data_IF_059297691110
#
_entry.id   IF_059297691110
#
_cell.length_a   1.000
_cell.length_b   1.000
_cell.length_c   1.000
_cell.angle_alpha   90.00
_cell.angle_beta   90.00
_cell.angle_gamma   90.00
#
_symmetry.space_group_name_H-M   'P 1'
#
loop_
_entity.id
_entity.type
_entity.pdbx_description
1 polymer ?
#
# COMPACT_ATOMS: atom_id res chain seq x y z
N UNK A 1 -71.07 23.86 -18.05
CA UNK A 1 -70.39 22.17 -18.28
C UNK A 1 -68.83 22.20 -17.77
N UNK A 2 -68.68 22.50 -16.12
CA UNK A 2 -67.27 22.36 -16.36
C UNK A 2 -66.54 21.04 -15.72
N UNK A 3 -65.62 20.85 -16.67
CA UNK A 3 -64.77 19.51 -16.61
C UNK A 3 -63.91 19.64 -15.18
N UNK A 4 -64.49 18.02 -14.39
CA UNK A 4 -63.91 17.66 -13.58
C UNK A 4 -62.13 16.71 -14.05
N UNK A 5 -61.34 17.01 -13.82
CA UNK A 5 -60.35 17.01 -14.29
C UNK A 5 -59.83 15.79 -12.78
N UNK A 6 -59.87 14.74 -12.57
CA UNK A 6 -59.92 13.54 -11.72
C UNK A 6 -58.19 13.90 -10.59
N UNK A 7 -58.61 13.85 -10.13
CA UNK A 7 -57.03 13.88 -8.62
C UNK A 7 -56.46 12.22 -8.78
N UNK A 8 -56.92 11.72 -9.98
CA UNK A 8 -56.17 10.12 -10.08
C UNK A 8 -54.82 10.61 -10.55
N UNK A 9 -54.85 11.57 -11.77
CA UNK A 9 -53.69 11.43 -12.47
C UNK A 9 -52.53 11.94 -12.24
N UNK A 10 -52.93 12.67 -11.07
CA UNK A 10 -51.18 13.09 -10.23
C UNK A 10 -50.83 12.44 -9.50
N UNK A 11 -51.50 11.11 -9.15
CA UNK A 11 -50.66 10.58 -8.33
C UNK A 11 -49.98 9.18 -8.66
N UNK A 12 -50.08 8.86 -9.98
CA UNK A 12 -49.27 7.88 -10.92
C UNK A 12 -48.03 9.28 -11.53
N UNK A 13 -47.96 10.96 -11.46
CA UNK A 13 -46.85 11.09 -11.74
C UNK A 13 -45.50 11.68 -10.87
N UNK A 14 -45.99 10.75 -9.67
CA UNK A 14 -45.13 10.79 -8.23
C UNK A 14 -44.60 9.58 -7.69
N UNK A 15 -44.65 8.27 -8.20
CA UNK A 15 -44.14 7.41 -8.49
C UNK A 15 -42.95 6.94 -9.31
N UNK A 16 -42.47 7.28 -10.36
CA UNK A 16 -41.14 7.77 -10.70
C UNK A 16 -40.13 8.36 -9.85
N UNK A 17 -40.25 8.08 -8.35
CA UNK A 17 -39.13 7.85 -7.38
C UNK A 17 -38.08 7.16 -8.26
N UNK A 18 -36.86 7.57 -8.91
CA UNK A 18 -35.39 7.29 -9.39
C UNK A 18 -34.85 5.95 -8.48
N UNK A 19 -35.25 5.06 -8.33
CA UNK A 19 -34.56 3.96 -7.29
C UNK A 19 -33.09 4.33 -7.91
N UNK A 20 -32.41 4.87 -7.45
CA UNK A 20 -30.97 5.07 -7.37
C UNK A 20 -30.21 3.88 -6.27
N UNK A 21 -29.97 2.86 -7.55
CA UNK A 21 -29.10 1.35 -7.00
C UNK A 21 -28.50 1.68 -5.30
N UNK A 22 -28.86 0.99 -5.02
CA UNK A 22 -28.65 1.29 -3.43
C UNK A 22 -26.94 0.72 -3.39
N UNK A 23 -25.71 0.96 -3.94
CA UNK A 23 -24.85 0.60 -3.71
C UNK A 23 -24.38 0.82 -2.19
N UNK A 24 -23.52 -0.54 -1.97
CA UNK A 24 -22.56 -0.90 -1.23
C UNK A 24 -21.57 0.37 -1.40
N UNK A 25 -20.68 1.06 0.36
CA UNK A 25 -19.82 1.35 -0.15
C UNK A 25 -18.48 1.05 -0.85
N UNK A 26 -18.64 -0.32 -1.01
CA UNK A 26 -17.73 -1.15 -1.85
C UNK A 26 -17.99 -1.06 -3.75
N UNK A 27 -18.92 -0.93 -3.81
CA UNK A 27 -19.41 -0.80 -5.05
C UNK A 27 -19.32 0.68 -5.79
N UNK A 28 -20.06 1.92 -4.78
CA UNK A 28 -19.46 3.46 -4.79
C UNK A 28 -18.27 3.68 -4.97
N UNK A 29 -17.23 3.18 -4.29
CA UNK A 29 -15.55 3.57 -4.19
C UNK A 29 -15.08 3.10 -5.61
N UNK A 30 -15.40 1.47 -6.04
CA UNK A 30 -14.70 0.96 -7.23
C UNK A 30 -15.71 1.57 -8.90
N UNK A 31 -16.24 2.31 -8.40
CA UNK A 31 -17.22 3.13 -9.32
C UNK A 31 -16.52 4.36 -9.78
N UNK A 32 -15.81 4.82 -8.60
CA UNK A 32 -15.59 6.12 -8.74
C UNK A 32 -13.52 6.12 -9.01
N UNK A 33 -13.44 5.17 -8.82
CA UNK A 33 -11.78 4.72 -9.00
C UNK A 33 -11.67 4.19 -10.46
N UNK A 34 -13.14 3.49 -11.19
CA UNK A 34 -12.85 3.02 -12.26
C UNK A 34 -12.75 4.05 -13.49
N UNK A 35 -11.76 4.32 -14.95
CA UNK A 35 -11.31 5.11 -15.47
C UNK A 35 -12.59 4.93 -16.35
N UNK A 36 -12.83 5.69 -17.70
CA UNK A 36 -13.79 5.58 -18.78
C UNK A 36 -12.76 4.22 -19.84
N UNK A 37 -11.94 3.66 -19.64
CA UNK A 37 -11.66 2.23 -20.30
C UNK A 37 -11.97 1.19 -18.98
N UNK A 38 -12.38 1.22 -18.31
CA UNK A 38 -12.51 -0.01 -17.12
C UNK A 38 -11.29 -0.48 -16.18
N UNK A 39 -10.47 0.37 -16.75
CA UNK A 39 -9.45 0.14 -15.93
C UNK A 39 -9.16 1.50 -14.41
N UNK A 40 -8.75 0.94 -13.29
CA UNK A 40 -8.67 1.65 -12.11
C UNK A 40 -7.81 2.50 -12.10
N UNK A 41 -7.95 3.77 -11.73
CA UNK A 41 -7.61 4.81 -11.69
C UNK A 41 -6.56 4.07 -10.31
N UNK A 42 -5.12 4.88 -10.00
CA UNK A 42 -4.32 5.16 -9.01
C UNK A 42 -5.14 5.49 -7.57
N UNK A 43 -5.02 4.40 -6.76
CA UNK A 43 -5.06 5.09 -5.14
C UNK A 43 -3.96 5.65 -4.70
N UNK A 44 -4.25 7.20 -4.04
CA UNK A 44 -3.05 8.00 -4.05
C UNK A 44 -3.02 8.66 -3.06
N UNK A 45 -3.91 8.16 -1.66
CA UNK A 45 -4.17 8.52 -0.34
C UNK A 45 -2.62 8.07 0.30
N UNK A 46 -2.10 6.82 0.40
CA UNK A 46 -0.66 6.61 0.81
C UNK A 46 0.08 7.40 0.79
N UNK A 47 0.48 8.20 2.24
CA UNK A 47 1.77 8.94 2.15
C UNK A 47 3.05 8.35 2.39
N UNK A 48 3.62 7.11 2.06
CA UNK A 48 4.18 6.71 1.34
C UNK A 48 4.53 6.08 0.10
N UNK A 49 5.91 6.79 -0.44
CA UNK A 49 6.11 5.72 -1.95
C UNK A 49 6.98 4.77 -1.55
N UNK A 50 6.36 3.37 -1.13
CA UNK A 50 6.50 2.59 -0.79
C UNK A 50 6.75 1.33 -1.87
N UNK A 51 7.97 0.53 -2.56
CA UNK A 51 8.36 -0.55 -2.69
C UNK A 51 7.66 -1.59 -2.86
N UNK A 52 6.94 -2.06 -4.01
CA UNK A 52 5.82 -2.93 -4.29
C UNK A 52 4.38 -2.57 -3.85
N UNK A 53 4.30 -0.96 -3.42
CA UNK A 53 3.07 -0.71 -3.00
C UNK A 53 2.07 -0.84 -4.10
N UNK A 54 0.86 -1.39 -3.29
CA UNK A 54 -0.25 -1.19 -4.39
C UNK A 54 -1.43 -0.58 -4.90
N UNK A 55 -1.03 0.79 -5.14
CA UNK A 55 -1.86 1.80 -5.21
C UNK A 55 -2.53 2.10 -6.96
N UNK A 56 -1.86 1.27 -7.53
CA UNK A 56 -2.26 1.10 -9.00
C UNK A 56 -3.20 -0.34 -8.91
N UNK A 57 -3.05 -1.03 -7.98
CA UNK A 57 -4.38 -2.62 -7.96
C UNK A 57 -5.02 -2.17 -6.40
N UNK A 58 -5.00 -1.42 -6.19
CA UNK A 58 -6.36 -1.32 -4.81
C UNK A 58 -7.53 -1.37 -5.71
N UNK A 59 -8.34 -0.68 -6.75
CA UNK A 59 -9.01 -1.03 -7.22
C UNK A 59 -9.88 -2.73 -7.43
N UNK A 60 -8.45 -3.46 -7.83
CA UNK A 60 -8.71 -4.87 -8.71
C UNK A 60 -8.85 -5.17 -7.03
N UNK A 61 -8.26 -5.54 -6.86
CA UNK A 61 -7.77 -6.25 -5.32
C UNK A 61 -9.25 -5.98 -4.18
N UNK A 62 -9.60 -4.76 -4.12
CA UNK A 62 -10.56 -4.65 -3.09
C UNK A 62 -11.70 -5.29 -3.96
N UNK A 63 -11.69 -5.28 -5.45
CA UNK A 63 -12.83 -6.12 -6.26
C UNK A 63 -13.39 -7.31 -5.87
N UNK A 64 -12.44 -8.10 -5.23
CA UNK A 64 -12.48 -9.50 -4.89
C UNK A 64 -12.40 -9.51 -3.40
N UNK A 65 -12.76 -8.43 -2.35
CA UNK A 65 -13.02 -8.69 -1.34
C UNK A 65 -14.66 -9.43 -1.06
N UNK A 66 -14.93 -10.24 0.28
CA UNK A 66 -16.03 -10.38 0.72
C UNK A 66 -16.98 -9.31 0.68
N UNK A 67 -18.00 -9.31 0.38
CA UNK A 67 -19.30 -7.96 0.62
C UNK A 67 -19.22 -7.82 2.33
N UNK A 68 -19.54 -9.37 2.63
CA UNK A 68 -19.89 -9.52 4.36
C UNK A 68 -18.96 -9.01 5.34
N UNK A 69 -17.71 -8.82 4.97
CA UNK A 69 -16.51 -8.50 6.18
C UNK A 69 -16.84 -6.74 6.80
N UNK A 70 -16.52 -7.09 7.70
CA UNK A 70 -16.26 -6.14 8.90
C UNK A 70 -15.02 -5.50 9.26
N UNK A 71 -13.75 -6.37 9.33
CA UNK A 71 -12.92 -6.32 9.74
C UNK A 71 -11.66 -6.84 8.45
N UNK A 72 -10.59 -6.45 8.72
CA UNK A 72 -9.91 -6.87 7.38
C UNK A 72 -8.35 -6.64 8.71
N UNK A 73 -7.87 -8.08 8.37
CA UNK A 73 -5.95 -8.33 9.25
C UNK A 73 -5.19 -8.17 7.84
N UNK A 74 -4.00 -7.35 7.98
CA UNK A 74 -3.21 -7.58 6.97
C UNK A 74 -1.83 -7.52 7.58
N UNK A 75 -1.33 -8.85 7.71
CA UNK A 75 -0.08 -8.92 8.46
C UNK A 75 0.96 -8.42 7.78
N UNK A 76 1.20 -7.76 6.80
CA UNK A 76 2.71 -6.93 5.60
C UNK A 76 1.82 -5.93 5.16
N UNK A 77 1.63 -4.84 6.43
CA UNK A 77 1.05 -3.54 6.13
C UNK A 77 1.81 -2.56 5.11
N UNK A 78 3.49 -2.73 5.49
CA UNK A 78 3.99 -1.85 4.47
C UNK A 78 3.83 -0.29 3.62
N UNK A 79 3.52 -0.19 2.50
CA UNK A 79 3.26 1.25 2.43
C UNK A 79 1.08 1.64 2.47
N UNK A 80 0.53 0.38 3.34
CA UNK A 80 -0.77 0.63 3.57
C UNK A 80 -1.79 1.02 2.76
N UNK A 81 -1.59 1.08 1.22
CA UNK A 81 -2.64 1.45 0.06
C UNK A 81 -4.00 0.93 0.39
N UNK A 82 -4.13 -0.78 0.98
CA UNK A 82 -5.33 -1.61 0.69
C UNK A 82 -6.04 -1.19 1.84
N UNK A 83 -4.89 -1.27 2.95
CA UNK A 83 -5.32 -1.30 4.19
C UNK A 83 -5.99 0.06 4.35
N UNK A 84 -5.49 1.53 4.05
CA UNK A 84 -5.90 2.70 3.87
C UNK A 84 -7.35 2.75 3.28
N UNK A 85 -7.87 2.02 2.18
CA UNK A 85 -8.39 2.11 1.37
C UNK A 85 -9.26 1.63 1.84
N UNK A 86 -9.56 -0.09 2.51
CA UNK A 86 -10.45 -0.66 3.49
C UNK A 86 -10.62 0.41 4.60
N UNK A 87 -9.77 0.90 5.22
CA UNK A 87 -10.28 1.70 6.26
C UNK A 87 -11.76 2.76 6.36
N UNK A 88 -10.70 3.85 4.96
CA UNK A 88 -11.54 5.31 4.68
C UNK A 88 -12.73 4.92 3.62
N UNK A 89 -12.40 4.13 2.66
CA UNK A 89 -13.50 3.64 1.43
C UNK A 89 -14.82 3.12 1.97
N UNK A 90 -14.19 1.63 2.76
CA UNK A 90 -14.96 0.79 3.22
C UNK A 90 -15.49 0.91 4.04
N UNK A 91 -15.16 1.63 4.83
CA UNK A 91 -15.07 1.52 6.41
C UNK A 91 -15.13 0.36 7.40
N UNK A 92 -13.75 -0.33 7.26
CA UNK A 92 -13.87 -1.77 7.77
C UNK A 92 -13.01 -1.40 8.52
N UNK A 93 -13.06 -2.24 10.07
CA UNK A 93 -11.76 -2.13 11.15
C UNK A 93 -10.19 -2.84 10.34
N UNK A 94 -9.41 -2.18 10.05
CA UNK A 94 -8.10 -2.88 9.82
C UNK A 94 -7.63 -2.73 11.01
N UNK A 95 -6.96 -3.86 11.31
CA UNK A 95 -5.69 -4.81 11.80
C UNK A 95 -4.45 -5.18 11.29
N UNK A 96 -3.40 -3.98 10.83
CA UNK A 96 -2.33 -4.02 10.32
C UNK A 96 -1.45 -4.67 11.29
N UNK A 97 -0.20 -5.46 10.38
CA UNK A 97 0.78 -5.57 10.93
C UNK A 97 2.26 -5.38 10.32
N UNK A 98 3.48 -5.21 10.60
CA UNK A 98 4.10 -5.58 10.18
C UNK A 98 5.56 -5.61 11.01
N UNK A 99 6.48 -6.57 10.57
CA UNK A 99 7.91 -6.55 11.87
C UNK A 99 8.77 -5.76 11.79
N UNK A 100 8.72 -4.78 10.91
CA UNK A 100 9.58 -3.80 10.84
C UNK A 100 9.26 -2.29 11.90
N UNK A 101 9.54 -2.83 12.97
CA UNK A 101 9.17 -1.65 14.13
C UNK A 101 9.34 0.09 14.13
N UNK A 102 10.11 0.55 13.03
CA UNK A 102 10.49 1.73 12.43
C UNK A 102 8.73 2.29 11.95
N UNK A 103 8.90 1.75 11.13
CA UNK A 103 7.91 1.77 10.23
C UNK A 103 6.36 1.54 11.15
N UNK A 104 6.05 0.41 11.47
CA UNK A 104 5.07 0.71 12.82
C UNK A 104 4.63 1.70 13.70
N UNK A 105 6.08 2.17 13.97
CA UNK A 105 6.37 3.41 14.65
C UNK A 105 5.65 4.69 14.61
N UNK A 106 5.79 5.07 12.58
CA UNK A 106 5.43 6.01 11.80
C UNK A 106 3.94 5.90 11.28
N UNK A 107 3.33 4.80 11.24
CA UNK A 107 2.45 4.79 11.33
C UNK A 107 1.23 5.12 12.52
N UNK A 108 1.98 4.26 13.80
CA UNK A 108 1.11 4.51 15.17
C UNK A 108 1.33 5.83 15.83
N UNK A 109 2.18 6.64 14.88
CA UNK A 109 2.43 8.27 15.21
C UNK A 109 1.19 8.56 14.53
N UNK A 110 1.38 8.91 12.91
CA UNK A 110 0.82 9.08 12.10
C UNK A 110 -1.39 9.23 12.39
N UNK A 111 -1.67 7.86 13.19
CA UNK A 111 -3.07 7.78 13.20
C UNK A 111 -2.95 8.55 14.55
N UNK A 112 -2.08 8.71 15.78
CA UNK A 112 -2.40 9.55 17.33
C UNK A 112 -2.24 10.60 17.19
N UNK A 113 -1.20 11.25 16.21
CA UNK A 113 -0.72 12.58 16.25
C UNK A 113 -0.29 12.93 14.83
N UNK A 114 -1.24 13.07 14.25
CA UNK A 114 -0.59 13.41 12.40
C UNK A 114 -0.53 15.30 12.69
N UNK A 115 -0.96 16.05 13.84
CA UNK A 115 -0.56 17.21 13.58
C UNK A 115 0.44 17.72 14.17
N UNK A 116 1.30 16.83 15.42
CA UNK A 116 2.37 16.73 15.83
C UNK A 116 3.57 16.21 15.05
N UNK A 117 3.32 15.45 13.92
CA UNK A 117 3.93 14.58 12.83
C UNK A 117 3.99 15.65 11.85
N UNK A 118 2.93 16.19 11.22
CA UNK A 118 3.23 17.19 10.24
C UNK A 118 4.03 18.38 10.70
N UNK A 119 3.89 19.32 11.76
CA UNK A 119 4.49 20.36 12.53
C UNK A 119 5.94 20.02 12.39
N UNK A 120 6.21 18.61 13.01
CA UNK A 120 7.97 18.19 13.33
C UNK A 120 8.51 18.51 11.78
N UNK A 121 7.94 18.06 11.08
CA UNK A 121 8.22 18.02 9.76
C UNK A 121 8.46 18.72 8.94
N UNK A 122 7.09 20.09 9.02
CA UNK A 122 7.45 21.45 8.26
C UNK A 122 8.66 22.32 8.92
N UNK A 123 9.06 21.98 10.11
CA UNK A 123 10.56 22.45 10.68
C UNK A 123 11.37 21.85 10.10
N UNK A 124 12.09 20.73 9.52
CA UNK A 124 13.03 20.27 8.47
C UNK A 124 12.88 21.08 7.08
N UNK A 125 13.98 21.60 6.75
CA UNK A 125 14.22 21.66 5.09
C UNK A 125 14.92 20.91 4.66
N UNK A 126 14.37 20.30 3.30
CA UNK A 126 14.86 19.83 2.69
C UNK A 126 15.96 19.70 1.94
N UNK A 127 17.78 19.58 2.65
CA UNK A 127 18.66 20.01 2.02
C UNK A 127 19.44 18.36 2.28
N UNK A 128 20.54 18.23 1.41
CA UNK A 128 21.66 17.34 1.48
C UNK A 128 21.84 17.49 2.84
N UNK A 129 22.54 18.19 3.27
CA UNK A 129 22.84 18.12 5.01
C UNK A 129 21.96 17.61 5.83
N UNK A 130 20.66 18.69 5.92
CA UNK A 130 19.39 17.92 6.57
C UNK A 130 19.53 16.03 6.73
N UNK A 131 19.48 15.70 5.16
CA UNK A 131 19.19 14.78 4.81
C UNK A 131 20.08 13.50 5.47
N UNK A 132 21.80 13.94 5.66
CA UNK A 132 22.51 13.26 5.35
C UNK A 132 22.71 13.07 6.90
N UNK A 133 22.21 14.14 8.19
CA UNK A 133 22.51 14.18 9.19
C UNK A 133 21.33 13.40 10.14
N UNK A 134 20.10 13.58 9.13
CA UNK A 134 19.15 12.38 9.95
C UNK A 134 18.94 10.36 9.42
N UNK A 135 19.82 10.91 8.68
CA UNK A 135 20.32 9.39 7.77
C UNK A 135 21.30 8.22 8.91
N UNK A 136 22.22 9.51 9.34
CA UNK A 136 23.27 9.30 10.42
C UNK A 136 22.41 8.99 11.55
N UNK A 137 21.74 9.46 11.75
CA UNK A 137 20.64 9.40 13.02
C UNK A 137 19.97 7.97 13.24
N UNK A 138 19.09 7.66 12.01
CA UNK A 138 18.62 6.71 11.64
C UNK A 138 19.09 5.45 11.73
N UNK A 139 20.67 5.69 11.14
CA UNK A 139 21.39 4.53 11.10
C UNK A 139 22.48 4.16 12.33
N UNK A 140 22.55 5.18 13.42
CA UNK A 140 22.71 4.79 14.54
C UNK A 140 21.62 3.98 15.17
N UNK A 141 20.54 4.71 15.88
CA UNK A 141 19.31 4.00 16.01
C UNK A 141 19.20 2.72 15.72
N UNK A 142 19.58 2.27 14.46
CA UNK A 142 18.95 1.01 13.73
C UNK A 142 20.29 -0.28 14.04
N UNK A 143 21.41 0.27 14.43
CA UNK A 143 22.82 -0.77 14.22
C UNK A 143 22.38 -0.74 16.26
N UNK A 144 22.70 0.33 17.30
CA UNK A 144 22.24 0.31 18.89
C UNK A 144 21.06 -1.31 18.51
N UNK A 145 19.85 -1.22 18.37
CA UNK A 145 19.21 -2.11 18.34
C UNK A 145 19.52 -3.32 17.71
N UNK A 146 20.37 -3.58 16.59
CA UNK A 146 20.26 -5.07 15.98
C UNK A 146 21.50 -5.68 15.76
N UNK A 147 22.75 -4.77 16.69
CA UNK A 147 24.11 -5.21 16.52
C UNK A 147 24.37 -6.15 17.95
N UNK A 148 23.57 -6.16 19.04
CA UNK A 148 24.00 -6.40 20.44
C UNK A 148 25.42 -5.85 20.44
N UNK A 149 25.09 -4.62 20.41
CA UNK A 149 26.42 -3.48 21.03
C UNK A 149 25.91 -3.44 22.60
N UNK A 150 26.66 -4.23 23.51
CA UNK A 150 26.98 -4.25 25.13
C UNK A 150 27.67 -2.75 25.17
N UNK A 151 28.33 -2.17 24.63
CA UNK A 151 28.86 -0.86 25.02
C UNK A 151 28.21 0.43 24.75
N UNK A 152 27.38 0.15 23.69
CA UNK A 152 27.24 1.90 23.00
C UNK A 152 25.88 2.85 23.67
N UNK A 153 25.94 3.81 24.13
CA UNK A 153 24.91 4.70 24.78
C UNK A 153 23.80 4.41 23.93
N UNK A 154 22.38 3.85 24.83
CA UNK A 154 21.57 3.84 23.93
C UNK A 154 20.80 5.60 23.24
N UNK A 155 21.03 5.70 22.17
CA UNK A 155 20.35 6.93 21.89
C UNK A 155 18.46 6.69 21.79
N UNK A 156 18.27 7.00 22.91
CA UNK A 156 16.76 6.95 22.75
C UNK A 156 16.08 8.37 22.23
N UNK A 157 15.48 7.83 20.96
CA UNK A 157 14.62 8.76 19.96
C UNK A 157 13.18 8.68 20.29
N UNK A 158 12.55 9.82 20.74
CA UNK A 158 11.02 9.37 20.95
C UNK A 158 10.65 9.32 19.62
N UNK A 159 9.09 8.60 19.89
CA UNK A 159 8.59 8.26 18.59
C UNK A 159 8.11 9.19 17.55
N UNK A 160 8.03 10.60 18.23
CA UNK A 160 7.73 11.41 17.24
C UNK A 160 8.82 11.59 16.34
N UNK A 161 9.82 11.80 16.95
CA UNK A 161 11.03 12.28 15.91
C UNK A 161 11.71 11.21 15.32
N UNK A 162 11.34 9.76 15.75
CA UNK A 162 11.78 8.53 14.90
C UNK A 162 10.77 8.73 13.97
N UNK A 163 9.24 8.73 13.82
CA UNK A 163 8.61 9.07 12.83
C UNK A 163 8.90 9.98 12.23
N UNK A 164 9.42 11.44 12.06
CA UNK A 164 9.96 12.51 11.82
C UNK A 164 10.75 11.67 10.97
N UNK A 165 11.62 10.96 11.41
CA UNK A 165 13.43 11.26 10.49
C UNK A 165 12.88 9.64 9.87
N UNK A 166 11.98 8.71 10.09
CA UNK A 166 11.87 7.53 8.93
C UNK A 166 11.09 8.40 7.95
N UNK A 167 10.09 9.35 8.12
CA UNK A 167 9.22 9.69 6.70
C UNK A 167 10.04 10.63 6.14
N UNK A 168 11.08 11.56 6.38
CA UNK A 168 11.63 12.37 5.79
C UNK A 168 12.86 11.53 5.03
N UNK A 169 13.48 10.69 5.83
CA UNK A 169 14.41 9.85 4.97
C UNK A 169 13.58 8.86 4.14
N UNK A 170 12.68 8.31 4.33
CA UNK A 170 12.04 7.19 3.58
C UNK A 170 11.62 8.08 2.29
N UNK A 171 10.88 9.24 2.43
CA UNK A 171 10.25 9.62 1.48
C UNK A 171 11.25 10.75 0.44
N UNK A 172 12.37 11.13 0.82
CA UNK A 172 13.23 12.07 0.25
C UNK A 172 14.25 10.74 -0.57
N UNK A 173 14.04 9.74 -0.33
CA UNK A 173 14.82 8.32 -0.56
C UNK A 173 14.71 9.08 -2.38
N UNK A 174 15.86 8.48 -3.41
CA UNK A 174 15.87 7.79 -4.39
C UNK A 174 15.07 6.64 -4.69
N UNK A 175 14.39 6.31 -5.29
CA UNK A 175 13.84 5.06 -5.13
C UNK A 175 13.46 4.79 -3.41
N UNK A 176 12.14 4.56 -3.19
CA UNK A 176 11.61 4.29 -1.45
C UNK A 176 12.43 3.25 -1.16
N UNK A 177 13.01 3.86 -0.20
CA UNK A 177 13.91 2.71 0.56
C UNK A 177 14.69 4.11 1.87
N UNK A 178 14.36 2.47 3.24
CA UNK A 178 15.28 3.40 4.49
C UNK A 178 17.22 3.47 3.80
N UNK A 179 17.09 4.80 4.42
CA UNK A 179 18.50 4.49 4.89
C UNK A 179 19.26 4.87 3.27
N UNK A 180 17.97 5.61 2.13
CA UNK A 180 18.22 5.55 0.54
C UNK A 180 19.51 6.97 0.82
N UNK A 181 19.22 7.36 -0.87
CA UNK A 181 20.39 8.05 -1.05
C UNK A 181 18.87 9.69 -1.21
N UNK A 182 19.50 10.80 -0.91
CA UNK A 182 18.40 11.77 -1.26
C UNK A 182 18.08 12.01 -2.77
N UNK A 183 17.36 12.16 -2.89
CA UNK A 183 16.75 12.24 -4.77
C UNK A 183 16.61 13.43 -4.45
N UNK A 184 17.42 14.00 -5.98
CA UNK A 184 17.70 15.47 -6.55
C UNK A 184 16.12 16.01 -6.20
N UNK A 185 14.96 15.31 -6.96
CA UNK A 185 14.27 16.10 -7.16
C UNK A 185 13.45 16.96 -6.17
N UNK A 186 13.83 16.63 -4.70
CA UNK A 186 13.48 17.10 -3.54
C UNK A 186 14.17 18.80 -3.09
N UNK A 187 15.36 18.56 -3.86
CA UNK A 187 16.12 19.74 -3.78
C UNK A 187 15.21 21.48 -3.53
N UNK A 188 13.91 20.88 -5.13
CA UNK A 188 12.43 21.91 -5.21
C UNK A 188 11.90 21.50 -3.89
N UNK A 189 12.05 22.49 -3.00
CA UNK A 189 11.13 22.15 -1.62
C UNK A 189 9.61 22.58 -1.88
N UNK A 190 8.97 22.29 -3.02
CA UNK A 190 7.84 22.59 -3.57
C UNK A 190 7.35 21.21 -3.08
N UNK A 191 7.74 20.26 -3.85
CA UNK A 191 7.54 19.05 -3.86
C UNK A 191 7.92 17.91 -2.33
N UNK A 192 8.43 18.28 -1.28
CA UNK A 192 8.54 18.18 -0.50
C UNK A 192 7.07 18.81 0.53
N UNK A 193 6.99 20.16 0.53
CA UNK A 193 5.56 20.44 1.30
C UNK A 193 4.32 19.70 0.45
N UNK A 194 4.66 19.13 -0.74
CA UNK A 194 2.71 18.53 -1.39
C UNK A 194 2.81 17.26 -0.73
N UNK A 195 4.24 16.50 -0.56
CA UNK A 195 3.91 14.81 0.18
C UNK A 195 3.37 15.61 1.54
N UNK A 196 4.03 16.82 2.21
CA UNK A 196 3.37 16.84 3.68
C UNK A 196 2.17 17.08 4.12
N UNK A 197 1.50 17.83 2.52
CA UNK A 197 -0.17 17.69 2.50
C UNK A 197 -0.73 16.30 2.66
N UNK A 198 0.09 15.46 2.18
CA UNK A 198 -0.93 14.06 1.65
C UNK A 198 -0.58 13.72 2.86
N UNK A 199 0.04 13.78 3.85
CA UNK A 199 0.23 13.18 5.17
C UNK A 199 -1.01 14.13 6.36
N UNK A 200 -0.87 15.14 5.94
CA UNK A 200 -1.91 16.01 6.91
C UNK A 200 -3.27 15.54 6.18
N UNK A 201 -3.70 15.50 5.32
CA UNK A 201 -4.71 15.10 4.69
C UNK A 201 -4.95 13.75 4.97
N UNK A 202 -4.34 13.13 4.89
CA UNK A 202 -4.85 11.45 5.71
C UNK A 202 -4.71 11.98 6.80
N UNK A 203 -3.70 12.38 8.00
CA UNK A 203 -4.01 11.87 9.00
C UNK A 203 -5.84 13.31 9.48
N UNK A 204 -6.34 14.13 8.89
CA UNK A 204 -7.07 14.44 9.54
C UNK A 204 -8.73 13.72 9.10
N UNK A 205 -8.30 12.53 8.45
CA UNK A 205 -9.29 11.56 7.79
C UNK A 205 -10.36 11.28 9.32
N UNK A 206 -11.14 11.35 9.73
CA UNK A 206 -11.76 10.87 10.75
C UNK A 206 -11.53 8.99 10.63
N UNK A 207 -11.91 8.21 9.66
CA UNK A 207 -12.19 7.13 9.50
C UNK A 207 -10.56 6.40 9.56
N UNK A 208 -9.38 7.30 9.66
CA UNK A 208 -8.21 6.71 9.68
C UNK A 208 -7.93 5.79 11.01
N UNK A 209 -8.93 6.68 12.24
CA UNK A 209 -9.15 5.68 13.72
C UNK A 209 -9.78 4.16 13.19
N UNK A 210 -9.88 3.77 12.05
CA UNK A 210 -10.46 2.33 11.86
C UNK A 210 -9.30 1.64 11.44
N UNK A 211 -8.19 2.27 11.32
CA UNK A 211 -6.85 1.83 11.26
C UNK A 211 -6.16 1.39 12.16
N UNK A 212 -5.44 -0.05 12.79
CA UNK A 212 -4.67 -0.05 13.51
C UNK A 212 -3.43 -0.66 13.48
N UNK A 213 -1.78 -0.25 13.79
CA UNK A 213 -0.64 -1.30 13.37
C UNK A 213 -0.03 -1.04 14.61
N UNK A 214 0.31 -2.75 14.69
CA UNK A 214 0.88 -3.20 15.65
C UNK A 214 2.54 -3.98 15.14
N UNK A 215 3.52 -4.11 15.84
CA UNK A 215 4.42 -4.41 15.41
C UNK A 215 5.06 -6.15 15.82
N UNK A 216 4.37 -6.97 15.17
CA UNK A 216 4.07 -8.58 15.15
C UNK A 216 4.46 -9.37 13.63
N UNK A 217 5.16 -10.37 14.09
CA UNK A 217 5.31 -11.09 13.02
C UNK A 217 3.98 -12.07 12.56
N UNK A 218 4.35 -12.52 11.08
CA UNK A 218 2.70 -13.18 10.17
C UNK A 218 2.69 -13.97 11.20
N UNK A 219 3.03 -14.74 11.31
CA UNK A 219 2.74 -16.19 12.45
C UNK A 219 1.79 -16.07 14.06
N UNK A 220 2.36 -14.84 14.39
CA UNK A 220 1.46 -15.13 15.44
C UNK A 220 0.41 -13.78 15.21
N UNK A 221 0.42 -13.28 14.36
CA UNK A 221 -1.17 -13.20 13.53
C UNK A 221 -1.98 -13.88 12.92
N UNK A 222 -1.68 -15.08 12.47
CA UNK A 222 -2.22 -15.91 11.99
C UNK A 222 -2.71 -16.76 13.55
N UNK A 223 -1.46 -16.60 14.56
CA UNK A 223 -2.85 -17.21 15.91
C UNK A 223 -3.53 -16.76 16.01
N UNK A 224 -3.82 -14.86 16.35
CA UNK A 224 -4.37 -13.74 16.68
C UNK A 224 -5.72 -14.06 16.20
N UNK A 225 -5.98 -14.05 14.99
CA UNK A 225 -6.97 -13.92 14.11
C UNK A 225 -7.51 -15.55 12.99
N UNK A 226 -7.43 -16.43 13.47
CA UNK A 226 -7.80 -17.82 13.03
C UNK A 226 -8.84 -17.58 11.89
N UNK A 227 -10.16 -16.93 12.15
CA UNK A 227 -10.90 -17.35 11.33
C UNK A 227 -11.42 -15.73 10.43
N UNK A 228 -10.85 -14.62 10.96
CA UNK A 228 -11.14 -13.20 10.08
C UNK A 228 -10.30 -13.37 8.55
N UNK A 229 -10.78 -12.19 7.63
CA UNK A 229 -10.72 -11.76 6.67
C UNK A 229 -9.24 -11.64 6.39
N UNK A 230 -8.30 -11.89 5.71
CA UNK A 230 -6.81 -11.18 5.64
C UNK A 230 -6.52 -11.04 3.72
N UNK A 231 -5.92 -9.69 4.14
CA UNK A 231 -5.28 -9.23 3.01
C UNK A 231 -3.62 -9.45 2.91
N UNK A 232 -3.07 -10.44 2.06
CA UNK A 232 -1.67 -10.71 2.62
C UNK A 232 -0.92 -10.39 1.32
N UNK A 233 0.23 -9.07 1.77
CA UNK A 233 1.34 -8.59 0.42
C UNK A 233 3.12 -9.02 0.83
N UNK A 234 3.02 -10.16 0.93
CA UNK A 234 4.45 -10.28 2.04
C UNK A 234 5.54 -10.25 0.63
N UNK A 235 7.19 -10.17 1.78
CA UNK A 235 8.35 -9.98 0.50
C UNK A 235 7.96 -10.89 -0.42
N UNK A 236 8.68 -10.78 -1.96
CA UNK A 236 8.14 -11.30 -2.84
C UNK A 236 9.44 -12.60 -3.09
N UNK A 237 9.04 -13.69 -3.60
CA UNK A 237 10.03 -14.57 -3.91
C UNK A 237 10.78 -14.61 -5.15
N UNK A 238 11.73 -13.93 -5.13
CA UNK A 238 12.74 -13.52 -6.06
C UNK A 238 13.50 -14.37 -6.92
N UNK A 239 13.81 -15.67 -6.31
CA UNK A 239 14.56 -16.95 -7.04
C UNK A 239 13.85 -17.30 -7.65
N UNK A 240 14.70 -18.59 -8.32
CA UNK A 240 14.19 -19.62 -9.40
C UNK A 240 13.82 -18.97 -10.73
N UNK A 241 12.50 -18.96 -10.98
CA UNK A 241 11.68 -17.98 -12.38
C UNK A 241 11.50 -17.78 -11.94
N UNK A 242 11.32 -16.88 -11.35
CA UNK A 242 10.61 -15.26 -11.36
C UNK A 242 11.41 -14.31 -12.12
N UNK A 243 9.93 -13.74 -12.68
CA UNK A 243 10.64 -12.30 -13.76
C UNK A 243 10.22 -11.05 -13.26
N UNK A 244 9.92 -11.21 -11.86
CA UNK A 244 10.12 -10.07 -11.23
C UNK A 244 11.55 -9.07 -10.87
N UNK A 245 11.68 -8.38 -10.70
CA UNK A 245 12.79 -6.91 -10.89
C UNK A 245 13.47 -7.47 -9.44
N UNK A 246 14.92 -8.32 -9.41
CA UNK A 246 15.04 -8.02 -8.29
C UNK A 246 15.48 -7.35 -7.52
N UNK A 247 15.75 -5.88 -8.16
CA UNK A 247 15.35 -4.71 -7.49
C UNK A 247 14.56 -4.05 -7.05
N UNK A 248 13.32 -4.67 -6.82
CA UNK A 248 12.75 -3.97 -6.10
C UNK A 248 12.63 -3.86 -4.75
N UNK A 249 13.45 -4.61 -4.04
CA UNK A 249 13.79 -4.21 -2.74
C UNK A 249 15.32 -3.99 -3.00
N UNK A 250 15.71 -2.75 -2.66
CA UNK A 250 17.21 -2.32 -2.52
C UNK A 250 17.61 -3.24 -1.93
N UNK A 251 19.08 -4.07 -2.23
CA UNK A 251 19.98 -4.87 -2.13
C UNK A 251 20.84 -4.29 -1.08
N UNK A 252 20.21 -3.67 0.26
CA UNK A 252 21.39 -2.86 1.35
C UNK A 252 21.54 -3.87 2.55
N UNK A 253 22.63 -3.62 3.03
CA UNK A 253 23.24 -4.22 4.19
C UNK A 253 22.05 -4.83 5.26
N UNK A 254 21.14 -4.40 5.55
CA UNK A 254 19.90 -3.97 6.29
C UNK A 254 19.19 -5.37 6.01
N UNK A 255 18.99 -6.31 6.59
CA UNK A 255 18.55 -8.30 6.51
C UNK A 255 17.01 -7.61 6.98
N UNK A 256 16.11 -6.20 6.83
CA UNK A 256 14.93 -6.34 6.50
C UNK A 256 14.14 -6.69 5.38
N UNK A 257 13.58 -7.79 6.09
CA UNK A 257 12.15 -8.14 5.55
C UNK A 257 12.36 -9.17 4.06
N UNK A 258 13.42 -9.14 3.45
CA UNK A 258 13.60 -10.03 1.76
C UNK A 258 14.26 -10.79 2.38
N UNK A 259 15.59 -11.21 2.92
CA UNK A 259 16.37 -11.67 3.06
C UNK A 259 16.14 -12.89 4.52
N UNK A 260 15.96 -13.76 3.61
CA UNK A 260 15.30 -14.88 4.58
C UNK A 260 14.11 -15.38 5.09
N UNK A 261 13.04 -14.34 4.44
CA UNK A 261 11.37 -14.62 4.54
C UNK A 261 11.04 -15.83 4.30
N UNK A 262 10.33 -16.50 5.36
CA UNK A 262 10.19 -18.46 5.35
C UNK A 262 8.88 -18.57 4.70
N UNK A 263 9.06 -17.98 2.96
CA UNK A 263 7.77 -18.38 1.89
C UNK A 263 7.01 -19.60 2.65
N UNK A 264 7.71 -20.72 3.02
CA UNK A 264 7.08 -22.08 3.40
C UNK A 264 6.27 -22.16 4.70
N UNK A 265 7.19 -21.25 5.23
CA UNK A 265 5.74 -21.09 6.27
C UNK A 265 4.41 -20.23 6.37
N UNK A 266 4.46 -19.33 5.75
CA UNK A 266 3.74 -18.80 5.29
C UNK A 266 2.33 -19.35 4.13
N UNK A 267 3.19 -20.08 3.37
CA UNK A 267 2.43 -21.36 2.82
C UNK A 267 1.18 -21.91 3.79
N UNK A 268 2.39 -22.32 4.88
CA UNK A 268 2.07 -23.13 5.77
C UNK A 268 0.56 -22.66 6.63
N UNK A 269 0.73 -21.51 7.38
CA UNK A 269 -0.01 -20.57 7.59
C UNK A 269 -1.32 -20.29 7.33
N UNK A 270 -1.21 -19.78 5.62
CA UNK A 270 -2.10 -19.83 4.74
C UNK A 270 -3.49 -20.67 4.56
N UNK A 271 -2.58 -22.28 4.34
CA UNK A 271 -3.34 -23.68 3.69
C UNK A 271 -4.26 -23.82 5.14
N UNK A 272 -3.91 -23.52 6.58
CA UNK A 272 -4.08 -23.86 7.98
C UNK A 272 -5.59 -22.75 8.41
N UNK A 273 -5.39 -21.48 7.73
CA UNK A 273 -6.09 -20.31 7.86
C UNK A 273 -7.50 -21.07 7.66
N UNK A 274 -8.60 -20.45 8.77
CA UNK A 274 -9.95 -21.04 8.41
C UNK A 274 -10.80 -19.84 7.72
N UNK A 275 -10.27 -18.63 8.27
CA UNK A 275 -11.09 -17.91 7.32
C UNK A 275 -10.24 -17.47 6.04
N UNK A 276 -11.45 -16.53 5.08
CA UNK A 276 -11.00 -16.37 3.71
C UNK A 276 -9.56 -15.15 3.49
N UNK A 277 -9.32 -15.67 2.49
CA UNK A 277 -8.20 -14.54 2.01
C UNK A 277 -7.85 -13.78 0.58
N UNK A 278 -7.24 -13.40 0.48
CA UNK A 278 -6.59 -12.63 -0.56
C UNK A 278 -4.67 -12.01 -0.09
N UNK A 279 -3.88 -13.13 -1.19
CA UNK A 279 -2.41 -13.09 -1.08
C UNK A 279 -2.31 -12.53 -2.20
N UNK A 280 -1.44 -11.21 -2.89
CA UNK A 280 -0.71 -11.21 -3.95
C UNK A 280 0.61 -11.15 -3.79
N UNK A 281 0.96 -12.22 -5.18
CA UNK A 281 2.54 -12.53 -4.68
C UNK A 281 2.93 -12.40 -6.11
N UNK A 282 4.08 -12.42 -6.47
CA UNK A 282 4.84 -12.90 -7.77
C UNK A 282 4.76 -14.12 -8.68
N UNK A 283 4.68 -14.20 -9.70
CA UNK A 283 4.25 -15.44 -10.33
C UNK A 283 5.86 -16.18 -10.61
N UNK A 284 5.80 -16.93 -10.42
CA UNK A 284 6.57 -18.23 -10.54
C UNK A 284 6.32 -19.47 -10.16
N UNK A 285 7.25 -20.63 -10.72
CA UNK A 285 6.79 -22.47 -10.29
C UNK A 285 6.48 -22.17 -9.10
N UNK A 286 7.56 -22.29 -8.15
CA UNK A 286 6.89 -22.35 -6.32
C UNK A 286 5.74 -21.75 -6.16
N UNK A 287 5.87 -20.44 -6.37
CA UNK A 287 4.50 -19.42 -5.65
C UNK A 287 3.19 -20.82 -6.20
N UNK A 288 3.42 -20.79 -8.11
CA UNK A 288 2.20 -21.37 -8.38
C UNK A 288 2.02 -22.91 -7.76
N UNK A 289 3.10 -23.64 -7.57
CA UNK A 289 3.30 -24.81 -6.81
C UNK A 289 2.11 -24.95 -5.41
N UNK A 290 3.16 -24.27 -4.88
CA UNK A 290 2.73 -23.78 -2.85
C UNK A 290 0.70 -23.46 -2.80
N UNK A 291 0.36 -22.69 -3.89
CA UNK A 291 -0.86 -22.40 -3.83
C UNK A 291 -1.35 -23.04 -4.73
N UNK A 292 -1.50 -23.70 -5.29
CA UNK A 292 -2.56 -24.69 -6.63
C UNK A 292 -3.70 -25.00 -6.35
N UNK A 293 -3.83 -25.26 -4.71
CA UNK A 293 -5.32 -25.84 -3.98
C UNK A 293 -6.20 -24.04 -3.93
N UNK A 294 -5.74 -23.23 -4.41
CA UNK A 294 -6.42 -21.96 -4.29
C UNK A 294 -6.40 -21.32 -5.82
N UNK A 295 -7.88 -20.39 -5.94
CA UNK A 295 -8.15 -20.08 -7.03
C UNK A 295 -7.08 -19.08 -7.59
N UNK A 296 -6.45 -18.82 -8.44
CA UNK A 296 -5.06 -18.28 -9.25
C UNK A 296 -5.82 -17.26 -9.66
N UNK A 297 -5.84 -15.45 -9.71
CA UNK A 297 -5.79 -14.57 -10.94
C UNK A 297 -4.70 -14.19 -11.64
N UNK A 298 -3.82 -13.90 -12.50
CA UNK A 298 -3.47 -13.30 -13.11
C UNK A 298 -3.65 -11.75 -13.52
N UNK A 299 -3.49 -10.67 -12.68
CA UNK A 299 -4.21 -9.79 -12.82
C UNK A 299 -3.27 -8.80 -14.22
N UNK A 300 -3.71 -7.86 -14.72
CA UNK A 300 -2.84 -6.95 -15.51
C UNK A 300 -2.53 -5.47 -15.25
N UNK A 301 -2.27 -5.10 -14.60
CA UNK A 301 -1.32 -3.92 -14.17
C UNK A 301 0.40 -3.63 -13.85
N UNK A 302 0.37 -2.90 -14.10
CA UNK A 302 1.88 -2.56 -14.12
C UNK A 302 2.58 -1.57 -12.68
N UNK A 303 3.59 -1.90 -12.06
CA UNK A 303 4.23 -1.32 -10.83
C UNK A 303 5.03 0.12 -11.70
N UNK A 304 4.90 1.02 -11.12
CA UNK A 304 5.27 2.61 -11.83
C UNK A 304 6.63 2.64 -11.20
N UNK A 305 7.54 1.56 -10.74
CA UNK A 305 8.51 1.81 -9.59
C UNK A 305 9.91 0.79 -10.23
N UNK A 306 9.25 -0.31 -11.47
CA UNK A 306 9.85 -1.16 -11.98
C UNK A 306 10.77 -0.66 -12.90
N UNK A 307 12.05 -0.57 -12.39
CA UNK A 307 13.30 0.19 -12.81
C UNK A 307 13.96 -0.95 -13.55
N UNK A 308 13.92 -1.11 -14.55
CA UNK A 308 14.69 -2.59 -15.20
C UNK A 308 13.85 -2.65 -16.30
N UNK A 309 14.06 -3.55 -17.05
CA UNK A 309 13.54 -4.23 -18.31
C UNK A 309 13.01 -3.80 -19.23
N UNK A 310 11.87 -2.87 -18.66
CA UNK A 310 10.67 -2.30 -19.91
C UNK A 310 9.95 -1.52 -19.11
N UNK A 311 10.73 -0.53 -19.14
CA UNK A 311 10.49 0.78 -19.71
C UNK A 311 10.53 1.12 -21.14
N UNK A 312 9.71 0.66 -21.80
CA UNK A 312 9.05 0.90 -22.79
C UNK A 312 8.28 1.65 -22.52
N UNK A 313 8.65 2.50 -21.60
CA UNK A 313 7.86 4.05 -21.62
C UNK A 313 7.72 4.98 -22.49
N UNK A 314 6.64 5.51 -22.18
CA UNK A 314 6.75 6.91 -23.48
C UNK A 314 7.62 7.74 -23.84
N UNK A 315 9.10 8.05 -23.43
CA UNK A 315 10.70 8.40 -23.40
C UNK A 315 11.47 8.06 -24.54
N UNK A 316 10.82 7.18 -24.75
CA UNK A 316 11.61 6.36 -26.39
C UNK A 316 10.64 6.22 -27.33
N UNK A 317 9.80 7.03 -27.44
CA UNK A 317 9.42 7.39 -28.98
C UNK A 317 10.35 8.46 -29.74
N UNK A 318 11.01 7.00 -30.54
CA UNK A 318 11.91 7.83 -31.37
C UNK A 318 11.76 9.01 -31.91
N UNK A 319 11.89 10.60 -31.74
CA UNK A 319 11.63 11.52 -32.32
C UNK A 319 11.64 11.76 -33.44
N UNK A 320 12.23 10.40 -34.63
CA UNK A 320 11.95 10.43 -35.70
C UNK A 320 11.35 9.68 -36.68
N UNK A 321 10.30 8.85 -36.46
CA UNK A 321 9.38 8.70 -37.42
C UNK A 321 7.71 8.56 -35.95
N UNK A 322 6.93 9.29 -37.17
CA UNK A 322 5.29 9.42 -36.00
C UNK A 322 4.68 8.37 -37.30
N UNK A 323 4.87 7.18 -36.43
CA UNK A 323 3.99 6.02 -36.04
C UNK A 323 3.67 6.13 -34.79
N UNK A 324 2.19 5.89 -34.63
CA UNK A 324 1.45 5.81 -33.40
C UNK A 324 1.93 4.36 -32.74
N UNK A 325 2.48 4.35 -31.89
CA UNK A 325 3.08 3.74 -30.63
C UNK A 325 1.68 2.91 -30.22
N UNK A 326 1.34 1.27 -30.67
CA UNK A 326 0.53 0.21 -30.13
C UNK A 326 0.65 0.60 -28.68
N UNK A 327 -1.14 0.50 -28.68
CA UNK A 327 -1.79 1.06 -27.43
C UNK A 327 -1.86 -0.23 -26.08
N UNK A 328 -1.39 -1.36 -26.92
CA UNK A 328 -1.33 -2.93 -26.04
C UNK A 328 -0.24 -3.52 -25.60
N UNK A 329 0.68 -2.14 -25.64
CA UNK A 329 1.65 -2.88 -24.47
C UNK A 329 2.02 -2.37 -23.16
N UNK A 330 0.80 -3.10 -22.74
CA UNK A 330 0.29 -2.99 -21.19
C UNK A 330 1.12 -4.51 -21.14
N UNK A 331 2.52 -4.50 -20.37
CA UNK A 331 3.07 -5.67 -20.24
C UNK A 331 2.59 -6.54 -19.03
N UNK A 332 2.68 -7.74 -18.84
CA UNK A 332 1.98 -8.85 -18.06
C UNK A 332 2.95 -8.61 -16.97
N UNK A 333 1.67 -7.95 -15.97
CA UNK A 333 2.58 -8.17 -14.05
C UNK A 333 2.83 -9.43 -14.30
N UNK A 334 4.12 -9.47 -13.57
CA UNK A 334 4.76 -11.07 -12.74
C UNK A 334 4.09 -10.71 -11.71
N UNK A 335 2.84 -10.81 -11.29
CA UNK A 335 1.90 -10.64 -10.53
C UNK A 335 0.85 -11.34 -10.08
N UNK A 336 0.67 -12.33 -9.42
CA UNK A 336 -0.31 -13.51 -8.96
C UNK A 336 -1.32 -12.73 -7.62
N UNK A 337 -2.88 -12.58 -7.85
CA UNK A 337 -3.91 -12.55 -6.90
C UNK A 337 -4.35 -14.50 -6.64
N UNK A 338 -3.94 -14.42 -5.32
CA UNK A 338 -4.53 -16.02 -4.98
C UNK A 338 -5.12 -15.94 -3.76
N UNK A 339 -6.50 -16.14 -4.00
CA UNK A 339 -7.67 -15.95 -3.39
C UNK A 339 -8.09 -17.77 -2.46
N UNK A 340 -8.48 -17.35 -1.22
CA UNK A 340 -9.40 -18.46 -0.48
C UNK A 340 -10.49 -17.77 -0.70
N UNK A 341 -11.80 -18.74 -1.29
CA UNK A 341 -13.26 -18.13 -1.03
C UNK A 341 -13.75 -18.30 0.66
#
# INVERSE_FOLDING_TARGET
MTQQHSLFDLRELQQEKSTKPNFTSKEHFLQNLKAKNLHYKRYTKSPLRYGGGKSLAVGLILEHFPNDITRLVSPFMGGGSVEIASALELNLEVKAFDIFDILVNFWQVLIADSKGLYEALLRLEPTKETYANIKAELKSFWNERHKNAKNIPQKNLDSLTLARDYYFNFNLSYGPGFLGWMSKIYEDKSRYLNALEKLKNLGQDSKLQNLSVECVSFEKVFEKYPNDFFYCDPPYFLEGDSQMFKGIYPMRNFPIHHNGFNHALLSKCLKNHKGKFILSYNDCAFVREAYKDFKILEPKWQYTMGQGETRVGKNRLNRNNGLLGDRDNIKQSHELLIIKE
#
